data_IF_541445994523
#
_entry.id   IF_541445994523
#
_cell.length_a   1.000
_cell.length_b   1.000
_cell.length_c   1.000
_cell.angle_alpha   90.00
_cell.angle_beta   90.00
_cell.angle_gamma   90.00
#
_symmetry.space_group_name_H-M   'P 1'
#
loop_
_entity.id
_entity.type
_entity.pdbx_description
1 polymer ?
#
# COMPACT_ATOMS: atom_id res chain seq x y z
N UNK A 1 -0.85 -7.99 10.36
CA UNK A 1 -1.56 -6.97 9.51
C UNK A 1 -2.26 -8.25 7.67
N UNK A 2 -1.26 -8.81 7.61
CA UNK A 2 -1.81 -9.23 5.85
C UNK A 2 -2.29 -10.44 6.13
N UNK A 3 -1.37 -11.29 7.08
CA UNK A 3 -1.86 -12.60 7.83
C UNK A 3 -3.90 -12.89 8.32
N UNK A 4 -3.97 -11.68 8.83
CA UNK A 4 -4.77 -11.37 9.74
C UNK A 4 -6.34 -11.27 8.43
N UNK A 5 -5.69 -10.37 7.56
CA UNK A 5 -6.40 -10.23 6.39
C UNK A 5 -6.85 -11.38 5.57
N UNK A 6 -5.79 -12.14 5.55
CA UNK A 6 -6.15 -13.57 4.49
C UNK A 6 -6.82 -14.30 5.16
N UNK A 7 -6.72 -14.46 6.76
CA UNK A 7 -7.27 -15.74 7.18
C UNK A 7 -9.03 -15.47 7.59
N UNK A 8 -9.26 -13.77 7.40
CA UNK A 8 -10.47 -13.27 6.86
C UNK A 8 -10.82 -13.85 5.54
N UNK A 9 -10.35 -13.55 4.24
CA UNK A 9 -11.00 -13.87 2.99
C UNK A 9 -11.05 -15.55 2.85
N UNK A 10 -9.82 -16.13 3.24
CA UNK A 10 -10.07 -17.18 3.28
C UNK A 10 -11.92 -18.32 3.71
N UNK A 11 -11.63 -17.37 4.97
CA UNK A 11 -13.42 -18.02 5.53
C UNK A 11 -14.68 -16.95 4.99
N UNK A 12 -14.33 -16.26 4.40
CA UNK A 12 -15.70 -15.29 3.81
C UNK A 12 -15.68 -15.95 2.51
N UNK A 13 -14.53 -16.46 1.84
CA UNK A 13 -14.90 -17.48 0.36
C UNK A 13 -15.25 -18.81 0.37
N UNK A 14 -14.87 -19.49 1.76
CA UNK A 14 -15.42 -20.18 2.10
C UNK A 14 -16.81 -20.36 2.28
N UNK A 15 -17.57 -19.53 2.91
CA UNK A 15 -18.62 -19.02 3.18
C UNK A 15 -19.44 -18.55 1.68
N UNK A 16 -18.84 -18.58 0.66
CA UNK A 16 -19.44 -18.15 -0.61
C UNK A 16 -19.97 -16.32 -0.64
N UNK A 17 -19.24 -15.94 0.14
CA UNK A 17 -18.94 -14.32 0.14
C UNK A 17 -18.07 -13.79 -0.92
N UNK A 18 -18.19 -12.91 -1.75
CA UNK A 18 -17.44 -12.70 -2.56
C UNK A 18 -17.50 -10.59 -2.62
N UNK A 19 -16.04 -9.95 -2.72
CA UNK A 19 -15.63 -8.54 -2.58
C UNK A 19 -17.51 -7.61 -3.39
N UNK A 20 -17.93 -6.59 -2.98
CA UNK A 20 -18.36 -6.03 -3.69
C UNK A 20 -18.29 -4.93 -4.12
N UNK A 21 -16.78 -4.49 -3.84
CA UNK A 21 -15.88 -2.95 -4.14
C UNK A 21 -14.67 -3.52 -4.12
N UNK A 22 -13.58 -2.82 -5.21
CA UNK A 22 -12.68 -3.39 -6.00
C UNK A 22 -11.57 -3.12 -4.02
N UNK A 23 -10.62 -4.37 -4.15
CA UNK A 23 -9.45 -4.24 -3.08
C UNK A 23 -8.19 -4.26 -3.46
N UNK A 24 -7.29 -3.59 -3.13
CA UNK A 24 -5.80 -3.28 -4.27
C UNK A 24 -5.13 -3.51 -2.70
N UNK A 25 -3.94 -4.08 -3.05
CA UNK A 25 -2.98 -4.23 -2.00
C UNK A 25 -1.40 -3.90 -2.43
N UNK A 26 -0.88 -3.01 -1.69
CA UNK A 26 0.07 -2.57 -1.96
C UNK A 26 1.05 -2.78 -0.43
N UNK A 27 2.15 -3.78 -0.80
CA UNK A 27 2.92 -4.24 0.20
C UNK A 27 4.20 -3.39 0.79
N UNK A 28 4.43 -3.61 1.67
CA UNK A 28 5.13 -2.58 2.27
C UNK A 28 6.26 -2.17 2.31
N UNK A 29 7.11 -3.43 1.43
CA UNK A 29 8.63 -3.07 1.29
C UNK A 29 8.73 -5.16 0.36
N UNK A 30 9.26 -4.82 -0.65
CA UNK A 30 9.92 -5.99 -1.27
C UNK A 30 9.98 -7.74 -0.07
N UNK A 31 10.43 -7.31 0.90
CA UNK A 31 10.91 -8.37 1.77
C UNK A 31 9.18 -8.63 2.65
N UNK A 32 8.18 -8.12 2.20
CA UNK A 32 7.16 -8.27 3.20
C UNK A 32 6.37 -8.84 1.96
N UNK A 33 6.70 -8.77 0.37
CA UNK A 33 5.99 -9.16 -0.86
C UNK A 33 6.24 -10.29 -0.50
N UNK A 34 7.79 -10.79 -1.28
CA UNK A 34 8.21 -12.40 -1.13
C UNK A 34 7.94 -13.25 0.13
N UNK A 35 7.98 -12.46 1.08
CA UNK A 35 7.22 -13.70 2.40
C UNK A 35 5.76 -13.76 2.50
N UNK A 36 5.35 -12.89 1.86
CA UNK A 36 3.47 -12.94 1.71
C UNK A 36 3.57 -13.85 0.33
N UNK A 37 4.21 -13.67 -0.46
CA UNK A 37 4.16 -14.77 -1.67
C UNK A 37 4.46 -16.22 -1.15
N UNK A 38 5.98 -16.45 -0.42
CA UNK A 38 6.05 -17.48 0.27
C UNK A 38 5.08 -18.52 1.27
N UNK A 39 4.34 -17.76 1.92
CA UNK A 39 3.34 -18.07 2.79
C UNK A 39 1.62 -18.01 2.13
N UNK A 40 2.10 -17.96 0.82
CA UNK A 40 0.64 -18.14 -0.10
C UNK A 40 -0.50 -17.30 0.28
N UNK A 41 0.01 -15.93 0.67
CA UNK A 41 -1.09 -14.90 1.52
C UNK A 41 -1.54 -14.33 0.04
N UNK A 42 -0.46 -13.97 -1.46
CA UNK A 42 -0.51 -13.01 -2.10
C UNK A 42 -1.88 -13.97 -3.10
N UNK A 43 -1.68 -14.83 -3.20
CA UNK A 43 -2.88 -16.53 -3.82
C UNK A 43 -3.66 -16.33 -3.24
N UNK A 44 -4.06 -15.55 -2.03
CA UNK A 44 -5.20 -15.61 -1.45
C UNK A 44 -6.22 -14.13 -1.48
N UNK A 45 -5.63 -13.22 -2.09
CA UNK A 45 -5.65 -11.93 -2.25
C UNK A 45 -6.12 -11.76 -3.51
N UNK A 46 -5.85 -12.76 -4.28
CA UNK A 46 -5.62 -12.84 -6.18
C UNK A 46 -7.29 -13.86 -6.50
N UNK A 47 -7.54 -14.54 -5.28
CA UNK A 47 -8.46 -15.51 -5.59
C UNK A 47 -9.52 -14.78 -5.54
N UNK A 48 -9.20 -14.07 -4.23
CA UNK A 48 -10.17 -12.93 -3.70
C UNK A 48 -10.68 -11.87 -4.82
N UNK A 49 -10.10 -11.58 -5.73
CA UNK A 49 -9.96 -10.41 -7.27
C UNK A 49 -9.45 -9.35 -6.40
N UNK A 50 -8.36 -9.49 -5.45
CA UNK A 50 -7.72 -7.88 -5.68
C UNK A 50 -6.89 -8.01 -6.10
N UNK A 51 -6.63 -6.46 -6.64
CA UNK A 51 -5.32 -6.50 -7.54
C UNK A 51 -3.83 -6.00 -6.94
N UNK A 52 -3.00 -6.74 -7.00
CA UNK A 52 -1.99 -6.47 -6.15
C UNK A 52 -0.72 -5.51 -6.58
N UNK A 53 -0.57 -4.49 -6.14
CA UNK A 53 0.37 -3.38 -6.73
C UNK A 53 1.97 -3.65 -6.33
N UNK A 54 2.77 -2.75 -6.59
CA UNK A 54 4.04 -3.35 -6.41
C UNK A 54 4.30 -1.74 -4.75
N UNK A 55 5.33 -2.38 -4.31
CA UNK A 55 5.56 -1.79 -3.02
C UNK A 55 6.10 -0.24 -3.08
N UNK A 56 4.91 0.50 -3.92
CA UNK A 56 5.68 1.83 -4.15
C UNK A 56 4.58 2.68 -3.59
N UNK A 57 5.09 4.58 -3.44
CA UNK A 57 4.80 5.36 -2.89
C UNK A 57 2.80 6.02 -3.48
N UNK A 58 2.81 5.37 -4.57
CA UNK A 58 1.71 5.10 -5.88
C UNK A 58 0.72 6.04 -4.98
N UNK A 59 -0.32 5.09 -4.36
CA UNK A 59 -1.57 5.05 -3.96
C UNK A 59 -1.39 5.49 -2.22
N UNK A 60 -0.34 5.89 -1.34
CA UNK A 60 -0.37 6.22 -0.65
C UNK A 60 0.16 7.45 -0.45
N UNK A 61 0.76 8.65 -1.46
CA UNK A 61 0.85 9.72 -1.62
C UNK A 61 -0.46 10.62 -2.99
N UNK A 62 -0.79 9.93 -3.28
CA UNK A 62 -2.02 10.13 -4.20
C UNK A 62 -1.69 10.30 -5.37
N UNK A 63 -0.16 9.64 -5.68
CA UNK A 63 0.07 9.44 -7.06
C UNK A 63 0.03 7.54 -7.97
N UNK A 64 -1.68 7.37 -7.69
CA UNK A 64 -1.98 6.72 -8.23
C UNK A 64 -3.67 7.61 -8.96
N UNK A 65 -3.96 7.25 -10.20
CA UNK A 65 -5.01 7.53 -10.77
C UNK A 65 -5.99 6.13 -11.15
N UNK A 66 -7.30 6.58 -10.51
CA UNK A 66 -8.31 5.66 -10.43
C UNK A 66 -8.69 5.55 -11.77
N UNK A 67 -8.61 4.52 -13.06
CA UNK A 67 -9.12 4.58 -14.44
C UNK A 67 -10.32 4.80 -14.18
N UNK A 68 -10.89 5.23 -15.20
CA UNK A 68 -12.08 5.59 -15.26
C UNK A 68 -12.81 6.06 -14.29
N UNK A 69 -12.43 7.20 -13.32
CA UNK A 69 -13.33 7.61 -12.26
C UNK A 69 -13.79 9.38 -12.52
N UNK A 70 -14.58 9.24 -12.43
CA UNK A 70 -15.06 11.03 -12.75
C UNK A 70 -14.51 11.55 -11.60
N UNK A 71 -13.84 12.30 -11.97
CA UNK A 71 -12.87 13.60 -10.84
C UNK A 71 -14.14 14.52 -9.71
N UNK A 72 -14.96 14.68 -10.57
CA UNK A 72 -16.25 15.67 -10.11
C UNK A 72 -17.23 14.84 -9.06
N UNK A 73 -17.07 13.41 -9.13
CA UNK A 73 -18.00 12.60 -8.42
C UNK A 73 -17.43 12.43 -7.24
N UNK A 74 -18.56 12.18 -6.04
CA UNK A 74 -18.23 12.44 -4.66
C UNK A 74 -17.97 10.37 -4.44
N UNK A 75 -16.80 9.90 -3.98
CA UNK A 75 -16.79 8.37 -3.53
C UNK A 75 -16.08 8.86 -2.36
N UNK A 76 -16.27 7.20 -1.71
CA UNK A 76 -15.02 6.74 -0.54
C UNK A 76 -13.99 6.32 -0.79
N UNK A 77 -13.03 6.00 -0.23
CA UNK A 77 -11.90 4.84 -0.28
C UNK A 77 -11.76 4.57 1.51
N UNK A 78 -11.23 3.03 1.32
CA UNK A 78 -10.89 2.95 2.91
C UNK A 78 -9.64 2.03 2.92
N UNK A 79 -8.62 2.64 3.54
CA UNK A 79 -7.21 2.26 3.58
C UNK A 79 -6.65 1.93 5.07
N UNK A 80 -5.42 1.39 4.56
CA UNK A 80 -4.41 1.54 5.75
C UNK A 80 -3.01 2.24 5.91
N UNK A 81 -3.36 3.03 4.90
CA UNK A 81 -2.29 4.17 4.96
C UNK A 81 -2.56 5.35 6.37
N UNK A 82 -1.17 5.97 6.50
CA UNK A 82 -1.46 6.74 8.02
C UNK A 82 -2.10 7.92 7.99
N UNK A 83 -2.61 8.27 6.69
CA UNK A 83 -3.01 9.87 6.97
C UNK A 83 -4.48 9.98 5.50
N UNK A 84 -5.44 10.70 5.70
CA UNK A 84 -6.25 10.62 5.19
C UNK A 84 -7.05 12.28 4.44
N UNK A 85 -5.68 12.61 4.03
CA UNK A 85 -6.03 14.47 3.72
C UNK A 85 -6.62 14.64 2.04
N UNK A 86 -7.16 15.22 1.73
CA UNK A 86 -7.91 15.38 0.33
C UNK A 86 -6.46 14.62 -0.94
N UNK A 87 -7.15 14.54 -1.96
CA UNK A 87 -6.19 13.58 -2.67
C UNK A 87 -5.07 12.54 -2.45
N UNK A 88 -5.07 12.49 -0.76
CA UNK A 88 -3.90 10.99 -0.49
C UNK A 88 -3.72 10.13 -1.40
N UNK A 89 -4.70 9.56 -1.21
CA UNK A 89 -4.98 7.86 -2.30
C UNK A 89 -5.23 8.33 -3.76
N UNK A 90 -6.29 8.61 -4.16
CA UNK A 90 -6.17 8.52 -5.93
C UNK A 90 -6.37 9.99 -6.54
N UNK A 91 -5.17 10.94 -6.14
CA UNK A 91 -5.05 12.21 -6.37
C UNK A 91 -6.43 13.12 -6.38
N UNK A 92 -8.25 12.58 -6.50
CA UNK A 92 -9.03 13.27 -6.68
C UNK A 92 -9.44 13.58 -5.36
N UNK A 93 -9.75 15.30 -5.51
CA UNK A 93 -9.90 16.04 -4.24
C UNK A 93 -11.66 15.72 -3.94
N UNK A 94 -12.24 14.94 -4.55
CA UNK A 94 -13.50 14.56 -3.86
C UNK A 94 -13.37 12.99 -3.58
N UNK A 95 -12.74 12.20 -3.48
CA UNK A 95 -12.70 11.51 -2.62
C UNK A 95 -12.31 11.67 -1.17
N UNK A 96 -13.45 11.16 -0.33
CA UNK A 96 -13.32 11.25 1.41
C UNK A 96 -12.74 9.81 0.91
N UNK A 97 -11.43 9.91 1.97
CA UNK A 97 -10.56 8.81 2.70
C UNK A 97 -10.54 8.39 3.88
N UNK A 98 -10.97 7.35 4.23
CA UNK A 98 -11.44 7.17 5.36
C UNK A 98 -10.31 5.75 6.09
N UNK A 99 -9.17 6.30 7.28
CA UNK A 99 -7.98 5.21 7.75
C UNK A 99 -8.78 4.76 8.87
N UNK A 100 -8.27 2.88 8.08
CA UNK A 100 -8.78 1.73 8.88
C UNK A 100 -7.73 0.90 9.25
N UNK A 101 -7.70 -0.39 9.71
CA UNK A 101 -7.10 -1.21 9.64
C UNK A 101 -6.60 -1.93 8.20
N UNK A 102 -6.42 -3.06 8.50
CA UNK A 102 -6.00 -3.82 6.75
C UNK A 102 -7.28 -4.72 6.61
N UNK A 103 -7.58 -5.35 7.93
CA UNK A 103 -8.41 -5.84 8.42
C UNK A 103 -10.29 -5.02 7.85
N UNK A 104 -10.00 -4.43 8.66
CA UNK A 104 -11.42 -3.29 8.21
C UNK A 104 -11.81 -3.22 6.74
N UNK A 105 -10.60 -2.45 5.97
CA UNK A 105 -10.41 -2.61 4.37
C UNK A 105 -11.27 -3.75 3.84
N UNK A 106 -10.58 -5.15 4.23
CA UNK A 106 -11.28 -6.26 3.71
C UNK A 106 -12.64 -6.28 4.06
N UNK A 107 -13.02 -6.10 5.15
CA UNK A 107 -14.11 -6.20 5.73
C UNK A 107 -15.55 -4.99 5.10
N UNK A 108 -14.59 -3.42 4.43
CA UNK A 108 -15.41 -2.61 3.72
C UNK A 108 -15.27 -3.26 2.62
N UNK A 109 -14.46 -3.82 1.74
CA UNK A 109 -14.84 -4.66 0.37
C UNK A 109 -15.66 -5.54 0.50
N UNK A 110 -15.59 -6.31 1.33
CA UNK A 110 -16.46 -7.78 1.44
C UNK A 110 -17.87 -6.96 1.63
N UNK A 111 -18.33 -5.41 2.28
CA UNK A 111 -20.15 -5.69 2.44
C UNK A 111 -19.91 -4.19 1.64
N UNK A 112 -19.35 -3.21 1.40
CA UNK A 112 -19.68 -2.44 0.12
C UNK A 112 -19.96 -1.23 1.04
N UNK A 113 -20.17 -0.82 2.13
CA UNK A 113 -20.95 -0.25 3.19
C UNK A 113 -19.84 0.14 3.92
N UNK A 114 -19.89 1.62 4.36
CA UNK A 114 -18.72 2.12 5.77
C UNK A 114 -20.03 2.06 7.09
N UNK A 115 -21.16 1.34 7.00
CA UNK A 115 -22.39 1.88 7.60
C UNK A 115 -22.32 0.00 8.40
N UNK A 116 -21.88 -0.55 8.01
CA UNK A 116 -21.76 -2.44 8.18
C UNK A 116 -20.54 -2.75 9.36
N UNK A 117 -21.12 -3.27 10.72
CA UNK A 117 -20.80 -3.29 11.81
C UNK A 117 -20.23 -5.27 11.79
N UNK A 118 -19.41 -5.01 11.49
CA UNK A 118 -18.47 -6.94 11.63
C UNK A 118 -19.10 -7.54 12.82
N UNK A 119 -19.33 -6.78 13.98
CA UNK A 119 -19.82 -7.81 14.91
C UNK A 119 -21.37 -7.99 15.09
N UNK A 120 -22.42 -7.41 14.27
CA UNK A 120 -23.97 -7.20 14.55
C UNK A 120 -24.17 -8.08 13.22
N UNK A 121 -23.89 -7.35 11.97
CA UNK A 121 -24.12 -7.68 10.63
C UNK A 121 -24.04 -8.80 9.95
N UNK A 122 -25.10 -9.24 8.97
CA UNK A 122 -24.47 -10.29 8.14
C UNK A 122 -24.80 -9.63 6.60
N UNK A 123 -23.09 -10.82 6.25
CA UNK A 123 -23.62 -10.28 4.74
C UNK A 123 -24.48 -11.81 3.98
N UNK A 124 -25.27 -11.09 2.76
CA UNK A 124 -25.47 -12.32 1.65
C UNK A 124 -24.40 -12.86 1.26
N UNK A 125 -25.10 -14.52 1.56
CA UNK A 125 -23.65 -14.92 0.43
C UNK A 125 -23.88 -15.57 -0.76
N UNK A 126 -23.52 -16.21 -2.07
CA UNK A 126 -23.79 -16.68 -3.60
C UNK A 126 -25.46 -17.53 -2.86
N UNK A 127 -25.62 -17.98 -2.33
CA UNK A 127 -26.71 -19.09 -1.72
C UNK A 127 -28.04 -17.64 -1.54
N UNK A 128 -27.48 -16.74 -1.39
CA UNK A 128 -28.60 -16.09 -0.41
C UNK A 128 -28.94 -15.68 0.88
N UNK A 129 -28.00 -16.47 1.47
CA UNK A 129 -27.71 -17.30 3.07
C UNK A 129 -27.05 -15.75 4.07
N UNK A 130 -27.84 -15.39 4.94
CA UNK A 130 -27.19 -14.57 5.59
C UNK A 130 -26.50 -15.21 6.57
N UNK A 131 -24.75 -14.68 6.51
CA UNK A 131 -24.12 -15.33 6.95
C UNK A 131 -23.07 -13.98 7.77
N UNK A 132 -22.67 -14.25 8.85
CA UNK A 132 -21.87 -13.61 9.75
C UNK A 132 -20.30 -13.65 9.97
N UNK A 133 -19.67 -12.48 9.98
CA UNK A 133 -18.38 -12.83 9.27
C UNK A 133 -17.50 -13.71 10.40
N UNK A 134 -16.93 -14.07 10.35
CA UNK A 134 -15.99 -15.30 11.30
C UNK A 134 -14.84 -14.25 11.57
N UNK A 135 -14.41 -14.52 12.58
CA UNK A 135 -13.40 -14.07 13.69
C UNK A 135 -12.00 -14.57 12.68
N UNK A 136 -11.19 -13.80 12.26
CA UNK A 136 -9.59 -14.29 11.63
C UNK A 136 -9.24 -14.39 12.48
N UNK A 137 -7.93 -15.27 11.95
CA UNK A 137 -6.93 -16.08 12.95
C UNK A 137 -6.05 -14.99 12.83
N UNK A 138 -4.88 -14.75 14.43
CA UNK A 138 -4.00 -13.73 14.47
C UNK A 138 -2.49 -14.40 14.11
N UNK A 139 -1.48 -13.88 13.63
CA UNK A 139 0.27 -13.83 13.98
C UNK A 139 0.52 -12.79 13.82
N UNK A 140 1.48 -12.37 15.32
CA UNK A 140 2.40 -11.57 15.23
C UNK A 140 3.70 -11.76 14.03
N UNK A 141 4.11 -12.72 13.67
CA UNK A 141 5.18 -12.55 13.02
C UNK A 141 5.02 -13.69 12.04
N UNK A 142 5.46 -13.92 10.93
CA UNK A 142 5.68 -14.91 10.02
C UNK A 142 6.40 -16.37 10.54
N UNK A 143 5.16 -17.30 10.46
CA UNK A 143 6.35 -18.83 11.39
C UNK A 143 7.63 -19.09 10.88
N UNK A 144 8.08 -18.53 9.74
CA UNK A 144 9.05 -18.74 8.77
C UNK A 144 9.89 -17.90 9.21
N UNK A 145 9.27 -16.98 9.76
CA UNK A 145 10.43 -15.26 9.77
C UNK A 145 9.93 -14.70 8.40
N UNK A 146 10.99 -13.46 7.80
CA UNK A 146 11.08 -12.93 6.43
C UNK A 146 11.63 -13.40 5.55
N UNK A 147 11.35 -13.47 4.60
CA UNK A 147 11.91 -13.71 3.73
C UNK A 147 12.97 -12.93 2.70
N UNK A 148 14.15 -13.65 2.92
CA UNK A 148 15.37 -12.09 2.22
C UNK A 148 15.50 -12.90 1.07
N UNK A 149 15.34 -11.91 -0.08
CA UNK A 149 15.38 -11.88 -1.15
C UNK A 149 16.56 -10.88 -1.83
N UNK A 150 17.38 -10.86 -2.68
CA UNK A 150 18.12 -9.80 -2.85
C UNK A 150 18.27 -9.26 -4.75
N UNK A 151 16.61 -9.75 -4.83
CA UNK A 151 16.36 -9.55 -6.12
C UNK A 151 16.21 -7.91 -6.75
N UNK A 152 16.51 -7.42 -7.47
CA UNK A 152 16.80 -5.96 -8.00
C UNK A 152 17.62 -5.00 -7.34
N UNK A 153 18.50 -5.49 -6.45
CA UNK A 153 19.57 -4.60 -6.04
C UNK A 153 21.18 -4.92 -6.71
N UNK A 154 21.32 -3.59 -7.43
CA UNK A 154 22.35 -3.11 -8.16
C UNK A 154 23.56 -2.41 -7.35
N UNK A 155 24.60 -3.41 -7.14
CA UNK A 155 25.80 -2.59 -6.23
C UNK A 155 26.08 -1.39 -7.41
N UNK A 156 26.55 -0.16 -6.94
CA UNK A 156 27.21 0.32 -7.46
C UNK A 156 28.52 0.04 -7.95
N UNK A 157 29.24 0.81 -9.02
CA UNK A 157 30.71 0.58 -9.55
C UNK A 157 31.74 0.38 -8.60
N UNK A 158 32.77 -0.36 -8.49
CA UNK A 158 33.58 0.12 -7.69
C UNK A 158 34.60 0.99 -7.48
N UNK A 159 34.72 1.41 -8.89
CA UNK A 159 35.29 2.83 -9.05
C UNK A 159 34.19 3.40 -10.32
N UNK A 160 33.54 4.54 -9.24
CA UNK A 160 33.02 5.67 -10.00
C UNK A 160 33.42 6.95 -10.35
N UNK A 161 34.79 6.73 -10.69
CA UNK A 161 35.41 8.22 -10.83
C UNK A 161 35.96 8.80 -11.94
N UNK A 162 35.20 7.41 -13.49
CA UNK A 162 35.02 7.76 -14.97
C UNK A 162 33.34 8.18 -14.90
N UNK A 163 32.41 8.15 -14.06
CA UNK A 163 31.12 8.48 -14.03
C UNK A 163 30.79 9.99 -14.40
N UNK A 164 30.74 10.40 -15.11
CA UNK A 164 30.45 12.17 -15.02
C UNK A 164 28.83 11.91 -15.48
N UNK A 165 27.98 13.18 -14.62
CA UNK A 165 26.84 13.96 -14.84
C UNK A 165 26.88 14.58 -16.20
N UNK A 166 25.81 13.86 -17.48
CA UNK A 166 25.91 14.83 -18.25
C UNK A 166 24.60 15.78 -18.41
N UNK A 167 24.67 17.16 -18.83
CA UNK A 167 23.78 17.64 -18.37
C UNK A 167 23.45 18.24 -19.85
N UNK A 168 22.53 18.62 -20.34
CA UNK A 168 22.22 19.28 -21.74
C UNK A 168 22.35 20.82 -21.47
N UNK A 169 23.33 21.02 -22.45
CA UNK A 169 23.88 22.45 -22.53
C UNK A 169 22.47 23.59 -22.19
N UNK A 170 21.52 23.03 -22.57
CA UNK A 170 20.41 24.16 -22.60
C UNK A 170 19.20 23.98 -22.13
N UNK A 171 19.80 23.09 -21.15
CA UNK A 171 18.57 22.40 -19.82
C UNK A 171 18.70 23.77 -18.41
N UNK A 172 17.48 23.87 -18.15
CA UNK A 172 16.58 25.13 -17.43
C UNK A 172 16.26 24.51 -16.35
N UNK A 173 16.83 23.53 -15.90
CA UNK A 173 15.65 22.14 -14.68
C UNK A 173 16.78 21.54 -14.41
N UNK A 174 18.30 21.73 -14.64
CA UNK A 174 19.34 20.31 -14.09
C UNK A 174 20.32 21.49 -14.13
N UNK A 175 21.11 21.66 -13.38
CA UNK A 175 22.80 22.15 -13.45
C UNK A 175 23.60 21.20 -12.93
N UNK A 176 24.72 21.48 -12.66
CA UNK A 176 25.97 20.90 -12.12
C UNK A 176 26.47 21.98 -10.84
N UNK A 177 25.94 21.34 -9.81
CA UNK A 177 26.38 21.82 -8.05
C UNK A 177 27.85 22.13 -8.08
N UNK A 178 28.29 23.06 -7.80
CA UNK A 178 29.71 23.26 -7.14
C UNK A 178 29.77 22.23 -5.78
N UNK A 179 30.97 21.35 -5.90
CA UNK A 179 30.85 20.65 -4.60
C UNK A 179 31.03 21.19 -3.25
N UNK A 180 30.07 20.78 -2.49
CA UNK A 180 30.37 21.73 -0.87
C UNK A 180 31.54 21.70 -0.45
N UNK A 181 31.85 22.51 0.45
CA UNK A 181 33.22 22.64 1.21
C UNK A 181 33.24 21.60 2.07
N UNK A 182 34.13 20.60 2.08
CA UNK A 182 34.69 19.92 2.85
C UNK A 182 34.13 20.40 4.63
N UNK A 183 33.10 19.33 5.38
CA UNK A 183 33.18 19.89 6.62
C UNK A 183 34.48 19.79 7.66
N UNK A 184 35.06 20.75 8.19
CA UNK A 184 36.33 20.81 9.15
C UNK A 184 36.58 20.37 10.04
N UNK A 185 34.98 19.53 10.64
CA UNK A 185 35.27 18.31 11.94
C UNK A 185 34.75 19.54 13.03
N UNK A 186 34.75 20.86 12.81
CA UNK A 186 34.20 21.96 14.59
C UNK A 186 32.69 22.21 14.13
N UNK A 187 32.00 22.31 15.34
CA UNK A 187 30.59 22.63 15.71
C UNK A 187 30.53 23.62 14.90
N UNK A 188 29.12 23.75 14.20
CA UNK A 188 28.57 24.67 13.80
C UNK A 188 27.98 25.49 14.98
N UNK A 189 28.40 26.98 14.79
CA UNK A 189 27.82 28.05 15.65
C UNK A 189 27.06 29.39 15.22
N UNK A 190 26.79 30.14 15.20
CA UNK A 190 26.42 31.13 15.12
C UNK A 190 25.26 31.42 13.83
N UNK A 191 24.89 30.20 13.41
CA UNK A 191 24.24 29.66 12.63
C UNK A 191 22.41 30.66 12.46
N UNK A 192 21.88 31.37 11.72
CA UNK A 192 20.89 31.92 11.65
C UNK A 192 19.76 30.84 11.54
N UNK A 193 18.76 30.93 12.38
CA UNK A 193 17.28 30.04 11.92
C UNK A 193 16.22 31.06 11.36
N UNK A 194 15.99 30.16 10.11
CA UNK A 194 15.23 30.82 9.18
C UNK A 194 13.98 30.36 9.59
#
# INVERSE_FOLDING_TARGET
>A
DLYQATSLIKKALALGLSPKVPLIINPGSEQVRFTAERDGLIDVFKEFGAVIMTNACGPCIGMWDRLGADKKEKNSIVHSFNRNFAKRADGNPNTHAFVASPLMAVIAALSGSLLFDPERDTLTNSLGEQVKLPVPETSELPANGFEVKDAGFQAPAEDGSAIVVQIAEKSNRLQALEPFVPWNGKDISGVPLL
#
